data_IF_597044602740
#
_entry.id   IF_597044602740
#
_cell.length_a   1.000
_cell.length_b   1.000
_cell.length_c   1.000
_cell.angle_alpha   90.00
_cell.angle_beta   90.00
_cell.angle_gamma   90.00
#
_symmetry.space_group_name_H-M   'P 1'
#
loop_
_entity.id
_entity.type
_entity.pdbx_description
1 polymer ?
#
# COMPACT_ATOMS: atom_id res chain seq x y z
N UNK A 1 -123.49 10.88 -6.54
CA UNK A 1 -122.12 11.57 -4.73
C UNK A 1 -120.73 10.57 -5.37
N UNK A 2 -119.95 11.29 -5.44
CA UNK A 2 -118.23 10.66 -5.36
C UNK A 2 -117.72 9.49 -5.67
N UNK A 3 -117.02 9.85 -6.12
CA UNK A 3 -115.90 9.00 -7.23
C UNK A 3 -115.28 8.05 -5.98
N UNK A 4 -114.55 7.22 -6.43
CA UNK A 4 -113.17 6.85 -6.39
C UNK A 4 -112.66 5.42 -7.13
N UNK A 5 -112.41 5.46 -8.33
CA UNK A 5 -111.25 4.77 -8.62
C UNK A 5 -110.09 3.98 -9.10
N UNK A 6 -110.21 2.39 -9.15
CA UNK A 6 -109.38 1.91 -8.91
C UNK A 6 -107.47 2.77 -9.33
N UNK A 7 -107.22 2.86 -8.45
CA UNK A 7 -105.48 2.64 -9.26
C UNK A 7 -104.81 1.61 -8.19
N UNK A 8 -103.96 0.79 -8.68
CA UNK A 8 -102.58 0.41 -8.41
C UNK A 8 -101.69 0.48 -7.33
N UNK A 9 -101.75 1.86 -6.11
CA UNK A 9 -100.58 1.74 -5.55
C UNK A 9 -99.24 0.99 -5.48
N UNK A 10 -98.72 1.12 -6.91
CA UNK A 10 -97.41 0.05 -6.47
C UNK A 10 -96.90 0.72 -5.51
N UNK A 11 -96.54 0.15 -4.43
CA UNK A 11 -95.74 1.25 -3.38
C UNK A 11 -94.36 0.54 -3.64
N UNK A 12 -94.05 2.52 -3.85
CA UNK A 12 -92.30 2.56 -3.99
C UNK A 12 -91.40 2.15 -2.71
N UNK A 13 -91.88 1.30 -2.18
CA UNK A 13 -91.08 0.92 -1.18
C UNK A 13 -90.19 0.05 -0.78
N UNK A 14 -90.47 -1.25 -1.99
CA UNK A 14 -89.48 -2.46 -1.94
C UNK A 14 -88.29 -1.96 -2.63
N UNK A 15 -88.03 -0.89 -4.13
CA UNK A 15 -86.58 -0.85 -4.40
C UNK A 15 -85.72 0.08 -3.80
N UNK A 16 -86.04 0.72 -2.79
CA UNK A 16 -84.96 1.00 -1.57
C UNK A 16 -83.72 0.30 -1.00
N UNK A 17 -84.48 -1.02 -0.60
CA UNK A 17 -83.30 -1.86 -0.12
C UNK A 17 -82.79 -2.74 -1.25
N UNK A 18 -82.53 -2.89 -2.39
CA UNK A 18 -81.78 -3.74 -3.53
C UNK A 18 -81.25 -2.30 -3.83
N UNK A 19 -81.40 -0.88 -4.39
CA UNK A 19 -80.46 0.08 -4.66
C UNK A 19 -79.41 0.35 -3.39
N UNK A 20 -79.94 0.50 -2.00
CA UNK A 20 -78.65 1.04 -1.09
C UNK A 20 -78.04 -0.62 -1.08
N UNK A 21 -78.27 -1.48 -1.20
CA UNK A 21 -77.35 -2.46 -0.57
C UNK A 21 -76.36 -2.26 -2.24
N UNK A 22 -76.96 -1.66 -3.12
CA UNK A 22 -75.84 -1.77 -4.35
C UNK A 22 -75.24 -0.52 -4.26
N UNK A 23 -76.02 0.52 -4.08
CA UNK A 23 -74.82 1.52 -3.91
C UNK A 23 -73.43 1.32 -2.64
N UNK A 24 -74.04 0.36 -1.61
CA UNK A 24 -72.41 -0.21 0.02
C UNK A 24 -71.96 -0.62 -0.80
N UNK A 25 -72.41 -1.52 -2.29
CA UNK A 25 -71.14 -2.32 -2.96
C UNK A 25 -70.35 -1.89 -3.78
N UNK A 26 -70.79 -1.10 -4.36
CA UNK A 26 -70.21 0.04 -5.45
C UNK A 26 -69.38 0.61 -4.82
N UNK A 27 -69.76 1.14 -3.00
CA UNK A 27 -69.03 2.16 -2.56
C UNK A 27 -67.49 1.08 -1.72
N UNK A 28 -67.93 -0.46 -1.50
CA UNK A 28 -67.34 -1.31 -0.87
C UNK A 28 -66.07 -1.31 -2.01
N UNK A 29 -66.27 -1.68 -3.40
CA UNK A 29 -65.50 -1.94 -4.14
C UNK A 29 -64.85 -0.67 -4.63
N UNK A 30 -65.10 0.47 -4.40
CA UNK A 30 -64.28 1.46 -4.56
C UNK A 30 -63.39 2.14 -3.47
N UNK A 31 -63.80 1.60 -1.77
CA UNK A 31 -63.05 1.68 -1.05
C UNK A 31 -62.24 0.68 -1.19
N UNK A 32 -61.62 -0.67 -2.00
CA UNK A 32 -61.05 -1.93 -1.92
C UNK A 32 -59.97 -1.49 -3.17
N UNK A 33 -60.58 -0.58 -4.30
CA UNK A 33 -59.86 -0.62 -5.52
C UNK A 33 -58.98 0.55 -4.98
N UNK A 34 -59.50 1.57 -3.86
CA UNK A 34 -58.23 2.72 -3.48
C UNK A 34 -57.43 2.31 -2.22
N UNK A 35 -57.68 1.10 -1.75
CA UNK A 35 -56.70 0.73 -0.87
C UNK A 35 -55.93 -0.18 -1.72
N UNK A 36 -56.22 -0.83 -2.67
CA UNK A 36 -55.06 -2.14 -3.77
C UNK A 36 -54.49 -0.16 -4.33
N UNK A 37 -54.95 0.62 -4.55
CA UNK A 37 -54.29 2.00 -5.54
C UNK A 37 -53.09 2.56 -4.60
N UNK A 38 -53.24 2.54 -3.34
CA UNK A 38 -52.62 2.80 -1.71
C UNK A 38 -51.51 2.45 -1.72
N UNK A 39 -51.70 0.92 -2.00
CA UNK A 39 -50.71 0.17 -1.48
C UNK A 39 -49.57 -0.31 -2.53
N UNK A 40 -50.31 0.27 -3.90
CA UNK A 40 -49.53 0.35 -5.05
C UNK A 40 -48.33 1.24 -4.88
N UNK A 41 -48.91 2.68 -4.80
CA UNK A 41 -47.87 3.52 -4.99
C UNK A 41 -47.11 3.27 -3.54
N UNK A 42 -47.56 3.56 -2.55
CA UNK A 42 -46.37 2.88 -1.51
C UNK A 42 -45.50 1.99 -1.35
N UNK A 43 -46.12 0.70 -2.03
CA UNK A 43 -44.51 -0.05 -2.43
C UNK A 43 -43.65 0.25 -3.37
N UNK A 44 -43.89 1.10 -4.50
CA UNK A 44 -43.60 1.44 -5.29
C UNK A 44 -42.39 2.55 -4.52
N UNK A 45 -42.79 3.24 -4.34
CA UNK A 45 -41.86 4.25 -3.18
C UNK A 45 -41.16 3.43 -2.30
N UNK A 46 -41.05 2.67 -1.39
CA UNK A 46 -40.95 1.89 -0.45
C UNK A 46 -39.47 0.88 -1.31
N UNK A 47 -40.07 0.13 -2.46
CA UNK A 47 -38.91 -0.29 -3.28
C UNK A 47 -38.28 0.78 -3.76
N UNK A 48 -38.36 1.42 -4.46
CA UNK A 48 -37.26 2.31 -4.84
C UNK A 48 -35.91 3.32 -4.05
N UNK A 49 -36.53 3.02 -2.59
CA UNK A 49 -36.35 3.73 -1.63
C UNK A 49 -34.87 2.56 -0.86
N UNK A 50 -35.29 1.28 -1.17
CA UNK A 50 -34.93 0.30 -0.70
C UNK A 50 -33.82 -0.05 -1.45
N UNK A 51 -34.33 0.14 -3.17
CA UNK A 51 -32.71 -0.25 -4.09
C UNK A 51 -31.66 0.47 -4.09
N UNK A 52 -32.64 2.05 -3.59
CA UNK A 52 -31.53 3.03 -3.70
C UNK A 52 -30.44 2.64 -2.05
N UNK A 53 -31.33 2.77 -1.27
CA UNK A 53 -30.47 1.77 0.17
C UNK A 53 -29.50 1.12 0.05
N UNK A 54 -29.60 -0.11 -0.60
CA UNK A 54 -28.88 -1.05 -1.25
C UNK A 54 -27.76 -0.86 -2.02
N UNK A 55 -27.83 -0.17 -3.09
CA UNK A 55 -27.07 0.75 -3.89
C UNK A 55 -25.90 1.56 -3.18
N UNK A 56 -26.66 2.33 -2.34
CA UNK A 56 -25.39 2.91 -1.79
C UNK A 56 -24.91 2.47 -0.49
N UNK A 57 -25.06 0.92 0.20
CA UNK A 57 -24.74 -0.03 0.90
C UNK A 57 -23.21 -0.53 0.44
N UNK A 58 -23.68 -1.03 -0.87
CA UNK A 58 -22.81 -1.66 -1.79
C UNK A 58 -21.66 -1.16 -1.99
N UNK A 59 -22.48 0.68 -2.65
CA UNK A 59 -21.07 1.33 -2.84
C UNK A 59 -20.25 1.73 -1.73
N UNK A 60 -20.83 1.66 -0.27
CA UNK A 60 -20.27 1.99 0.82
C UNK A 60 -19.15 0.56 1.12
N UNK A 61 -19.42 -0.57 1.37
CA UNK A 61 -18.61 -1.73 1.29
C UNK A 61 -17.95 -1.71 0.35
N UNK A 62 -17.92 -1.89 -1.05
CA UNK A 62 -16.62 -1.93 -1.82
C UNK A 62 -15.85 -1.06 -1.62
N UNK A 63 -16.20 0.52 -1.50
CA UNK A 63 -14.98 0.87 -0.50
C UNK A 63 -14.55 0.99 0.45
N UNK A 64 -14.75 0.61 1.61
CA UNK A 64 -14.53 0.13 2.64
C UNK A 64 -13.54 -1.22 2.49
N UNK A 65 -13.88 -1.86 1.56
CA UNK A 65 -12.81 -3.20 1.16
C UNK A 65 -11.85 -2.91 0.28
N UNK A 66 -11.99 -1.27 -0.35
CA UNK A 66 -10.58 -0.57 -1.37
C UNK A 66 -9.66 -0.30 -0.09
N UNK A 67 -10.29 0.35 0.51
CA UNK A 67 -9.64 1.69 1.91
C UNK A 67 -8.57 0.43 2.55
N UNK A 68 -9.45 -1.26 3.07
CA UNK A 68 -9.16 -1.62 4.00
C UNK A 68 -7.82 -2.64 3.24
N UNK A 69 -7.84 -3.06 1.97
CA UNK A 69 -6.58 -4.06 1.19
C UNK A 69 -5.92 -2.99 0.98
N UNK A 70 -5.88 -1.41 1.06
CA UNK A 70 -5.08 -0.74 0.78
C UNK A 70 -4.05 -0.17 2.07
N UNK A 71 -4.93 -0.25 3.56
CA UNK A 71 -4.72 -0.41 4.60
C UNK A 71 -3.61 -1.62 5.04
N UNK A 72 -4.11 -3.14 4.91
CA UNK A 72 -3.20 -4.19 4.47
C UNK A 72 -2.07 -4.11 3.68
N UNK A 73 -2.11 -3.84 2.58
CA UNK A 73 -1.05 -3.83 1.55
C UNK A 73 0.15 -2.46 2.15
N UNK A 74 -0.46 -0.92 2.60
CA UNK A 74 0.86 -0.92 3.22
C UNK A 74 1.18 -1.13 4.64
N UNK A 75 0.49 -2.00 5.62
CA UNK A 75 0.84 -2.46 6.47
C UNK A 75 1.74 -3.64 6.31
N UNK A 76 1.59 -4.30 5.67
CA UNK A 76 2.23 -5.81 4.77
C UNK A 76 3.53 -4.87 4.10
N UNK A 77 3.39 -4.39 3.58
CA UNK A 77 5.07 -3.11 3.14
C UNK A 77 5.48 -2.94 4.00
N UNK A 78 5.01 -2.22 5.20
CA UNK A 78 5.83 -1.27 5.91
C UNK A 78 6.28 -3.08 6.91
N UNK A 79 5.28 -3.88 7.22
CA UNK A 79 6.20 -5.40 7.80
C UNK A 79 7.62 -5.98 7.19
N UNK A 80 7.20 -5.78 5.98
CA UNK A 80 8.47 -6.90 5.54
C UNK A 80 9.08 -5.85 5.14
N UNK A 81 9.31 -4.65 5.21
CA UNK A 81 10.38 -3.09 5.04
C UNK A 81 11.17 -3.28 6.27
N UNK A 82 10.31 -3.85 7.34
CA UNK A 82 10.91 -3.66 8.61
C UNK A 82 11.65 -5.06 9.24
N UNK A 83 11.15 -6.02 8.83
CA UNK A 83 11.87 -7.34 8.77
C UNK A 83 13.61 -7.57 8.24
N UNK A 84 13.50 -6.94 7.09
CA UNK A 84 14.36 -6.81 6.05
C UNK A 84 15.36 -5.55 6.25
N UNK A 85 14.85 -4.96 7.03
CA UNK A 85 15.67 -3.18 7.74
C UNK A 85 16.61 -3.67 8.90
N UNK A 86 16.38 -4.66 9.93
CA UNK A 86 16.90 -5.31 10.83
C UNK A 86 18.13 -6.03 10.10
N UNK A 87 18.10 -6.55 9.24
CA UNK A 87 18.44 -7.47 8.51
C UNK A 87 20.25 -6.36 7.91
N UNK A 88 19.13 -5.71 6.71
CA UNK A 88 20.26 -4.78 5.99
C UNK A 88 20.71 -3.62 7.35
N UNK A 89 20.62 -3.40 8.26
CA UNK A 89 21.47 -2.52 9.47
C UNK A 89 21.62 -3.51 9.84
N UNK A 90 21.87 -4.51 10.13
CA UNK A 90 22.98 -5.37 10.72
C UNK A 90 24.06 -5.81 9.60
N UNK A 91 23.51 -5.78 8.48
CA UNK A 91 24.89 -6.12 7.38
C UNK A 91 25.61 -4.72 7.06
N UNK A 92 25.12 -3.55 7.22
CA UNK A 92 25.39 -2.31 7.18
C UNK A 92 26.22 -2.24 8.09
N UNK A 93 26.18 -2.49 9.51
CA UNK A 93 27.13 -2.11 10.68
C UNK A 93 28.26 -3.02 10.65
N UNK A 94 28.09 -4.28 10.60
CA UNK A 94 29.30 -5.40 10.39
C UNK A 94 30.31 -4.91 8.92
N UNK A 95 29.23 -3.83 8.20
CA UNK A 95 30.20 -3.73 6.77
C UNK A 95 31.17 -2.51 7.14
N UNK A 96 30.63 -1.29 7.99
CA UNK A 96 31.35 -0.02 7.82
C UNK A 96 31.74 -0.80 9.52
N UNK A 97 31.70 -1.43 10.43
CA UNK A 97 33.01 -1.96 11.42
C UNK A 97 33.93 -2.56 10.66
N UNK A 98 33.63 -3.31 9.85
CA UNK A 98 35.17 -4.12 9.09
C UNK A 98 36.05 -3.15 8.43
N UNK A 99 35.34 -1.94 8.27
CA UNK A 99 35.83 -0.90 7.57
C UNK A 99 36.92 0.16 8.19
N UNK A 100 36.33 0.36 9.59
CA UNK A 100 36.92 1.06 10.67
C UNK A 100 37.91 0.18 10.93
N UNK A 101 37.63 -1.09 11.49
CA UNK A 101 38.98 -1.99 11.71
C UNK A 101 39.72 -1.83 11.24
N UNK A 102 39.90 -2.28 9.80
CA UNK A 102 40.53 -2.62 8.90
C UNK A 102 41.63 -1.28 8.89
N UNK A 103 41.03 0.16 8.99
CA UNK A 103 41.61 1.18 9.35
C UNK A 103 42.49 1.33 10.54
N UNK A 104 41.51 1.21 11.73
CA UNK A 104 42.62 0.92 12.94
C UNK A 104 43.49 0.07 12.75
N UNK A 105 43.65 -1.09 12.08
CA UNK A 105 44.93 -1.53 11.88
C UNK A 105 45.67 -1.37 11.26
N UNK A 106 45.38 -0.81 10.13
CA UNK A 106 46.25 0.25 9.28
C UNK A 106 47.23 0.96 10.02
N UNK A 107 46.39 1.72 10.63
CA UNK A 107 46.62 3.38 12.31
C UNK A 107 47.78 2.26 12.63
N UNK A 108 47.23 0.46 13.63
CA UNK A 108 48.63 0.42 14.57
C UNK A 108 49.23 -0.27 14.06
N UNK A 109 49.41 -0.90 13.06
CA UNK A 109 50.32 -1.27 12.29
C UNK A 109 49.82 -2.96 12.76
N UNK A 110 48.81 -3.07 13.30
CA UNK A 110 48.69 -4.92 13.07
C UNK A 110 48.17 -5.33 11.64
N UNK A 111 49.12 -6.20 11.54
CA UNK A 111 49.52 -7.18 9.77
C UNK A 111 47.84 -8.41 10.33
N UNK A 112 47.74 -8.71 11.41
CA UNK A 112 46.82 -9.79 11.35
C UNK A 112 45.49 -8.91 11.45
N UNK A 113 45.60 -8.31 12.44
CA UNK A 113 43.95 -7.30 12.77
C UNK A 113 43.35 -6.59 11.44
N UNK A 114 44.53 -6.44 10.16
CA UNK A 114 44.32 -6.03 8.85
C UNK A 114 43.73 -7.41 8.18
N UNK A 115 44.37 -8.55 8.33
CA UNK A 115 43.80 -9.66 8.06
C UNK A 115 42.57 -10.07 7.61
N UNK A 116 42.01 -10.51 9.28
CA UNK A 116 41.24 -10.20 10.06
C UNK A 116 39.71 -9.50 9.45
N UNK A 117 40.35 -8.07 9.27
CA UNK A 117 39.26 -7.08 8.73
C UNK A 117 38.79 -7.10 7.03
N UNK A 118 39.44 -7.27 6.71
CA UNK A 118 39.39 -7.64 5.58
C UNK A 118 38.55 -8.64 4.89
N UNK A 119 38.84 -9.73 5.72
CA UNK A 119 38.12 -11.09 5.68
C UNK A 119 36.59 -10.69 6.03
N UNK A 120 36.75 -10.21 6.93
CA UNK A 120 35.34 -9.50 7.59
C UNK A 120 34.37 -8.39 6.53
N UNK A 121 35.27 -7.49 6.20
CA UNK A 121 34.59 -6.96 5.45
C UNK A 121 34.27 -7.57 3.94
N UNK A 122 34.69 -8.25 3.04
CA UNK A 122 34.42 -9.13 1.60
C UNK A 122 33.31 -10.16 2.32
N UNK A 123 33.14 -10.69 3.51
CA UNK A 123 32.05 -11.43 4.13
C UNK A 123 31.07 -10.77 4.21
N UNK A 124 30.77 -9.34 4.93
CA UNK A 124 29.80 -8.72 5.08
C UNK A 124 28.93 -7.84 4.09
N UNK A 125 30.21 -7.73 2.66
CA UNK A 125 29.64 -7.26 0.95
C UNK A 125 28.80 -8.39 0.57
N UNK A 126 29.57 -9.65 0.71
CA UNK A 126 28.27 -10.54 0.49
C UNK A 126 26.98 -10.77 1.26
N UNK A 127 26.74 -10.48 2.17
CA UNK A 127 25.54 -9.85 3.11
C UNK A 127 24.56 -8.59 2.56
N UNK A 128 25.30 -7.38 2.30
CA UNK A 128 25.00 -6.19 1.53
C UNK A 128 24.42 -6.84 -0.03
N UNK A 129 25.11 -7.15 -0.85
CA UNK A 129 24.96 -7.76 -2.61
C UNK A 129 23.37 -8.31 -2.66
N UNK A 130 22.81 -9.01 -2.20
CA UNK A 130 21.33 -9.13 -2.52
C UNK A 130 20.61 -7.75 -2.28
N UNK A 131 20.80 -7.39 -1.63
CA UNK A 131 20.04 -5.53 -1.84
C UNK A 131 21.13 -4.43 -2.77
N UNK A 132 21.26 -4.49 -3.36
CA UNK A 132 22.26 -4.03 -4.22
C UNK A 132 21.68 -4.40 -5.84
N UNK A 133 21.46 -3.59 -6.61
CA UNK A 133 21.30 -3.60 -7.83
C UNK A 133 22.67 -4.00 -9.25
N UNK A 134 22.77 -4.78 -10.28
CA UNK A 134 24.20 -5.20 -10.20
C UNK A 134 24.82 -4.01 -10.71
N UNK A 135 24.76 -2.13 -11.23
CA UNK A 135 25.71 -1.69 -11.40
C UNK A 135 25.82 -0.91 -9.94
N UNK A 136 25.55 -0.91 -8.96
CA UNK A 136 25.93 -1.13 -7.78
C UNK A 136 26.72 -1.74 -6.90
N UNK A 137 26.48 -2.99 -7.00
CA UNK A 137 27.38 -4.29 -6.89
C UNK A 137 29.00 -4.27 -7.82
N UNK A 138 28.82 -3.87 -8.67
CA UNK A 138 30.33 -3.44 -9.88
C UNK A 138 30.92 -2.25 -8.96
N UNK A 139 30.22 -1.50 -9.08
CA UNK A 139 30.74 -0.71 -8.44
C UNK A 139 31.28 -0.64 -6.76
N UNK A 140 30.77 -1.47 -5.58
CA UNK A 140 31.22 -1.55 -4.62
C UNK A 140 32.44 -2.82 -4.67
N UNK A 141 32.19 -3.91 -5.04
CA UNK A 141 33.49 -4.39 -5.55
C UNK A 141 34.79 -3.73 -6.13
N UNK A 142 34.55 -2.51 -6.92
CA UNK A 142 35.74 -1.96 -7.49
C UNK A 142 36.14 -0.95 -6.25
N UNK A 143 35.51 -0.22 -5.87
CA UNK A 143 35.76 0.39 -4.42
C UNK A 143 36.29 -0.16 -3.18
N UNK A 144 36.05 -1.86 -3.40
CA UNK A 144 36.57 -2.54 -2.09
C UNK A 144 38.02 -2.98 -2.06
N UNK A 145 38.11 -3.34 -3.57
CA UNK A 145 39.76 -3.79 -3.93
C UNK A 145 40.33 -2.60 -4.01
N UNK A 146 39.96 -1.26 -3.98
CA UNK A 146 41.01 0.70 -3.91
C UNK A 146 41.33 0.25 -2.55
N UNK A 147 39.91 -0.03 -1.61
CA UNK A 147 40.36 0.51 -0.42
C UNK A 147 41.69 -1.17 0.25
N UNK A 148 41.43 -2.45 -0.17
CA UNK A 148 42.31 -3.43 0.14
C UNK A 148 43.67 -3.16 -0.29
N UNK A 149 43.88 -2.75 -1.51
CA UNK A 149 44.97 -2.94 -2.08
C UNK A 149 45.61 -0.97 -1.40
N UNK A 150 45.04 -0.30 -0.63
CA UNK A 150 45.62 1.08 -0.29
C UNK A 150 45.95 0.55 1.64
N UNK A 151 44.89 -0.34 1.99
CA UNK A 151 45.25 -0.31 3.31
C UNK A 151 46.57 -1.36 3.41
N UNK A 152 46.44 -2.68 1.87
CA UNK A 152 48.17 -3.48 2.05
C UNK A 152 49.07 -2.39 1.97
N UNK A 153 49.20 -1.27 1.10
CA UNK A 153 50.05 -0.40 0.61
C UNK A 153 50.74 0.25 2.15
N UNK A 154 49.36 0.72 2.63
CA UNK A 154 49.81 1.82 3.85
C UNK A 154 50.57 0.90 5.01
N UNK A 155 50.09 -0.42 5.03
CA UNK A 155 50.89 -1.19 5.92
C UNK A 155 52.79 -1.43 5.77
N UNK A 156 53.20 -1.70 4.39
CA UNK A 156 54.03 -1.87 3.57
C UNK A 156 55.02 -0.46 4.09
N UNK A 157 54.36 1.07 3.91
CA UNK A 157 55.50 1.61 3.89
C UNK A 157 56.35 1.83 5.03
N UNK A 158 57.60 2.13 4.88
CA UNK A 158 58.76 2.40 5.64
C UNK A 158 58.45 4.07 5.91
N UNK A 159 59.63 4.45 6.82
CA UNK A 159 59.24 5.27 7.24
C UNK A 159 60.00 6.92 6.22
N UNK A 160 60.22 6.87 5.43
CA UNK A 160 60.66 7.57 4.61
C UNK A 160 59.72 8.10 3.97
N UNK A 161 58.70 7.63 3.44
CA UNK A 161 57.40 8.39 2.68
C UNK A 161 56.41 9.11 3.92
N UNK A 162 56.72 9.80 4.54
CA UNK A 162 55.93 10.59 5.35
C UNK A 162 54.53 10.99 4.64
N UNK A 163 55.13 12.23 3.50
CA UNK A 163 54.56 12.64 2.87
C UNK A 163 53.14 12.24 2.16
N UNK A 164 53.49 10.81 1.28
CA UNK A 164 52.82 9.85 0.81
C UNK A 164 51.95 9.22 1.25
N UNK A 165 52.06 8.54 2.83
CA UNK A 165 51.42 8.07 3.83
C UNK A 165 50.43 9.49 4.45
N UNK A 166 50.21 10.13 4.55
CA UNK A 166 49.49 10.77 4.94
C UNK A 166 47.98 11.28 4.14
N UNK A 167 48.60 11.30 2.47
CA UNK A 167 48.13 11.62 1.47
C UNK A 167 47.16 9.87 1.38
N UNK A 168 47.54 8.98 1.65
CA UNK A 168 46.78 7.40 1.64
C UNK A 168 46.23 7.33 2.63
N UNK A 169 46.46 8.25 4.01
CA UNK A 169 45.09 7.53 4.75
C UNK A 169 44.52 9.01 5.24
N UNK A 170 44.36 9.98 4.14
CA UNK A 170 43.13 10.65 4.33
C UNK A 170 42.26 10.47 3.02
N UNK A 171 42.82 9.77 2.02
CA UNK A 171 42.34 8.62 1.00
C UNK A 171 41.14 7.86 1.62
N UNK A 172 41.68 6.94 2.20
CA UNK A 172 42.09 5.94 3.06
C UNK A 172 40.05 6.40 3.84
N UNK A 173 40.11 7.51 4.86
CA UNK A 173 38.99 7.96 5.69
C UNK A 173 38.08 8.60 4.97
N UNK A 174 38.53 9.23 3.65
CA UNK A 174 37.09 9.34 2.76
C UNK A 174 36.71 8.45 1.95
N UNK A 175 37.35 7.37 1.42
CA UNK A 175 36.83 6.17 0.94
C UNK A 175 35.95 5.61 1.99
N UNK A 176 35.94 5.52 3.20
CA UNK A 176 34.82 4.93 4.38
C UNK A 176 33.66 6.56 4.52
N UNK A 177 33.98 7.55 4.43
CA UNK A 177 32.76 8.41 3.80
C UNK A 177 32.28 8.50 2.72
N UNK A 178 32.48 7.83 1.55
CA UNK A 178 31.87 7.48 0.30
C UNK A 178 31.37 6.41 0.40
N UNK A 179 32.20 5.14 1.15
CA UNK A 179 31.05 4.14 1.35
C UNK A 179 29.78 4.30 2.18
N UNK A 180 29.69 4.98 2.97
CA UNK A 180 28.16 6.06 4.26
C UNK A 180 27.21 6.43 3.07
N UNK A 181 27.93 7.21 2.62
CA UNK A 181 27.16 7.88 1.64
C UNK A 181 26.62 7.45 0.28
N UNK A 182 27.10 6.26 0.00
CA UNK A 182 26.57 5.20 -1.35
C UNK A 182 26.03 4.67 -0.63
N UNK A 183 25.98 3.73 0.30
CA UNK A 183 25.36 2.41 1.01
C UNK A 183 24.10 2.65 1.97
N UNK A 184 24.35 4.21 2.40
CA UNK A 184 23.13 4.49 3.45
C UNK A 184 21.56 4.95 2.79
N UNK A 185 21.73 5.32 1.83
CA UNK A 185 20.38 5.66 0.94
C UNK A 185 19.75 4.42 0.12
N UNK A 186 20.89 3.91 -0.15
CA UNK A 186 20.31 2.75 -1.16
C UNK A 186 19.71 1.46 -0.15
N UNK A 187 20.11 1.47 1.45
CA UNK A 187 20.07 0.30 2.27
C UNK A 187 18.94 0.70 3.33
N UNK A 188 18.26 2.49 2.98
CA UNK A 188 17.37 2.89 4.42
C UNK A 188 16.44 3.83 3.67
N UNK A 189 16.63 4.53 2.35
CA UNK A 189 15.98 5.48 1.95
C UNK A 189 15.04 4.94 1.49
N UNK A 190 13.64 5.57 1.99
CA UNK A 190 12.31 4.91 0.71
C UNK A 190 12.58 5.28 -0.76
N UNK A 191 12.82 4.35 -1.61
CA UNK A 191 12.67 4.46 -3.29
C UNK A 191 11.43 5.06 -3.28
N UNK A 192 11.88 6.63 -3.79
CA UNK A 192 10.69 7.27 -3.81
C UNK A 192 10.12 6.78 -5.32
N UNK A 193 8.95 6.97 -5.41
CA UNK A 193 7.66 6.07 -6.37
C UNK A 193 8.04 7.30 -7.50
N UNK A 194 9.08 7.18 -7.96
CA UNK A 194 9.72 7.97 -9.51
C UNK A 194 9.77 5.96 -10.43
N UNK A 195 10.26 5.63 -10.55
CA UNK A 195 10.41 4.57 -10.92
C UNK A 195 9.53 3.18 -11.27
N UNK A 196 8.41 3.84 -10.85
CA UNK A 196 6.31 2.86 -11.81
C UNK A 196 6.66 3.60 -13.28
N UNK A 197 7.42 4.38 -13.92
CA UNK A 197 7.18 5.07 -15.31
C UNK A 197 8.17 4.70 -16.65
N UNK A 198 9.26 3.48 -15.89
CA UNK A 198 9.94 3.02 -17.49
C UNK A 198 9.97 1.82 -17.83
N UNK A 199 9.07 1.05 -17.55
CA UNK A 199 8.67 -0.17 -18.86
C UNK A 199 7.20 0.16 -18.82
N UNK A 200 7.25 0.92 -20.35
CA UNK A 200 6.10 0.93 -21.28
C UNK A 200 6.00 1.88 -22.49
N UNK A 201 7.57 2.08 -22.97
CA UNK A 201 7.64 3.02 -24.21
C UNK A 201 8.33 2.42 -25.23
N UNK A 202 8.98 1.09 -25.36
CA UNK A 202 9.52 0.10 -25.92
C UNK A 202 8.71 -0.85 -26.83
N UNK A 203 7.65 -0.69 -26.90
CA UNK A 203 6.86 -1.48 -27.76
C UNK A 203 5.55 -0.56 -28.64
N UNK A 204 5.81 0.11 -29.59
CA UNK A 204 5.45 1.01 -30.79
C UNK A 204 5.78 1.50 -31.32
N UNK A 205 6.70 2.02 -32.21
CA UNK A 205 6.32 2.48 -33.61
C UNK A 205 7.53 1.93 -34.32
#
# INVERSE_FOLDING_TARGET
MSDQTQSPIVTLKENRFPLFSLVLVILAFCLTAYVVFLNYEMTKVTGAQLLRAQQMQERAQSKFLDQYSTFLFQQAQSARFERTFEVRQKHYSDFMGALSDAWGSVGRKDGKGLENALHQLAKSYYALEPFLDAGSRHYMQKRIAIFHNLAKQLMGYEKERRGIIMEDKTTMDRMIQDFQEFLYPLLFEPLDKKEEGREGDEAGR
#
